data_IF_962856709452
#
_entry.id   IF_962856709452
#
_cell.length_a   1.000
_cell.length_b   1.000
_cell.length_c   1.000
_cell.angle_alpha   90.00
_cell.angle_beta   90.00
_cell.angle_gamma   90.00
#
_symmetry.space_group_name_H-M   'P 1'
#
loop_
_entity.id
_entity.type
_entity.pdbx_description
1 polymer ?
#
# COMPACT_ATOMS: atom_id res chain seq x y z
N UNK A 1 25.95 11.77 12.26
CA UNK A 1 27.30 11.96 11.20
C UNK A 1 26.79 13.65 10.34
N UNK A 2 25.29 13.72 9.85
CA UNK A 2 24.87 15.28 9.44
C UNK A 2 25.03 16.41 10.47
N UNK A 3 24.62 16.44 11.62
CA UNK A 3 24.36 16.94 12.80
C UNK A 3 26.32 17.18 13.35
N UNK A 4 26.79 16.15 13.36
CA UNK A 4 28.33 16.33 13.75
C UNK A 4 28.80 17.56 13.05
N UNK A 5 28.96 17.35 11.50
CA UNK A 5 29.93 18.04 10.53
C UNK A 5 29.23 19.30 10.59
N UNK A 6 27.76 19.56 11.13
CA UNK A 6 27.40 21.47 11.17
C UNK A 6 26.55 21.56 9.59
N UNK A 7 25.92 20.31 9.10
CA UNK A 7 25.87 20.91 7.70
C UNK A 7 24.70 21.23 7.61
N UNK A 8 24.04 22.39 7.52
CA UNK A 8 22.84 23.09 7.54
C UNK A 8 21.72 22.22 6.82
N UNK A 9 21.92 21.18 5.95
CA UNK A 9 20.88 20.06 5.62
C UNK A 9 20.30 19.51 6.35
N UNK A 10 21.53 18.64 7.94
CA UNK A 10 20.82 18.10 8.87
C UNK A 10 19.58 17.89 8.95
N UNK A 11 18.94 19.16 9.33
CA UNK A 11 17.51 18.89 10.00
C UNK A 11 16.84 19.40 8.68
N UNK A 12 16.50 19.33 7.55
CA UNK A 12 16.01 19.34 6.60
C UNK A 12 15.18 18.42 6.66
N UNK A 13 13.59 18.37 6.69
CA UNK A 13 12.98 16.98 6.26
C UNK A 13 13.05 16.68 4.75
N UNK A 14 12.78 15.50 4.13
CA UNK A 14 12.56 14.68 3.86
C UNK A 14 11.80 15.17 2.45
N UNK A 15 11.97 15.37 1.10
CA UNK A 15 11.12 15.86 0.19
C UNK A 15 9.83 14.41 0.11
N UNK A 16 8.69 15.04 0.82
CA UNK A 16 7.48 14.27 0.23
C UNK A 16 7.06 13.82 -1.45
N UNK A 17 7.79 15.25 -1.95
CA UNK A 17 7.05 14.81 -3.41
C UNK A 17 7.78 15.09 -4.34
N UNK A 18 7.39 14.44 -5.70
CA UNK A 18 8.36 14.05 -6.63
C UNK A 18 8.37 15.06 -7.71
N UNK A 19 9.85 15.27 -7.47
CA UNK A 19 10.54 16.31 -7.93
C UNK A 19 10.55 16.90 -9.32
N UNK A 20 10.17 16.14 -10.39
CA UNK A 20 9.60 16.03 -11.21
C UNK A 20 8.37 16.54 -11.98
N UNK A 21 7.61 16.26 -11.02
CA UNK A 21 5.72 16.65 -11.33
C UNK A 21 5.61 18.15 -10.56
N UNK A 22 5.46 19.11 -10.72
CA UNK A 22 5.19 20.12 -10.24
C UNK A 22 3.50 20.37 -9.88
N UNK A 23 3.40 21.17 -8.75
CA UNK A 23 2.09 21.81 -8.39
C UNK A 23 1.28 20.64 -7.93
N UNK A 24 1.64 19.48 -7.51
CA UNK A 24 0.86 18.11 -7.17
C UNK A 24 -0.19 18.00 -8.13
N UNK A 25 0.65 17.91 -9.06
CA UNK A 25 -0.31 17.27 -10.71
C UNK A 25 -0.17 16.01 -10.94
N UNK A 26 0.37 15.24 -9.87
CA UNK A 26 0.40 13.91 -9.96
C UNK A 26 -0.59 13.08 -10.96
N UNK A 27 -1.64 13.44 -10.86
CA UNK A 27 -2.94 12.60 -11.47
C UNK A 27 -2.89 13.06 -12.88
N UNK A 28 -2.64 14.47 -12.90
CA UNK A 28 -2.66 14.63 -14.37
C UNK A 28 -1.00 14.40 -15.34
N UNK A 29 0.16 14.00 -14.45
CA UNK A 29 1.12 13.28 -15.28
C UNK A 29 0.88 12.39 -15.41
N UNK A 30 0.00 11.31 -14.18
CA UNK A 30 0.27 10.18 -14.78
C UNK A 30 -1.00 9.90 -16.14
N UNK A 31 -2.13 10.95 -15.76
CA UNK A 31 -2.84 10.49 -17.55
C UNK A 31 -2.44 10.83 -18.42
N UNK A 32 -1.47 11.79 -18.42
CA UNK A 32 -0.65 12.46 -19.60
C UNK A 32 0.51 11.13 -20.57
N UNK A 33 0.61 9.98 -19.27
CA UNK A 33 1.86 9.43 -19.69
C UNK A 33 1.33 7.75 -19.44
N UNK A 34 -0.08 7.73 -19.80
CA UNK A 34 -0.55 6.42 -19.83
C UNK A 34 -1.14 6.08 -21.42
N UNK A 35 -0.80 4.86 -21.49
CA UNK A 35 -0.54 4.09 -22.69
C UNK A 35 -2.47 3.99 -23.14
N UNK A 36 -3.33 4.08 -22.28
CA UNK A 36 -4.57 3.72 -22.04
C UNK A 36 -4.93 4.58 -21.15
N UNK A 37 -6.41 5.03 -21.57
CA UNK A 37 -7.19 5.79 -20.47
C UNK A 37 -7.58 5.16 -19.41
N UNK A 38 -7.89 5.62 -18.01
CA UNK A 38 -8.39 4.81 -16.85
C UNK A 38 -10.13 4.97 -17.19
N UNK A 39 -10.12 3.55 -17.02
CA UNK A 39 -11.93 3.00 -17.54
C UNK A 39 -12.50 3.40 -16.02
N UNK A 40 -13.68 3.93 -15.99
CA UNK A 40 -14.97 3.97 -15.19
C UNK A 40 -14.76 2.51 -14.27
N UNK A 41 -15.37 2.11 -13.05
CA UNK A 41 -15.69 1.23 -12.61
C UNK A 41 -16.62 1.67 -10.95
N UNK A 42 -16.79 0.27 -10.39
CA UNK A 42 -18.02 0.48 -9.53
C UNK A 42 -17.00 0.55 -8.05
N UNK A 43 -17.88 1.58 -7.24
CA UNK A 43 -16.82 1.26 -5.91
C UNK A 43 -17.85 0.78 -5.10
N UNK A 44 -16.99 -0.73 -4.44
CA UNK A 44 -18.19 -1.81 -3.92
C UNK A 44 -17.67 -2.23 -2.30
N UNK A 45 -19.14 -2.14 -1.43
CA UNK A 45 -18.66 -2.46 -0.22
C UNK A 45 -17.88 -4.38 -0.40
N UNK A 46 -16.94 -4.77 0.74
CA UNK A 46 -16.86 -6.43 1.13
C UNK A 46 -18.17 -7.11 0.23
N UNK A 47 -19.25 -6.91 1.12
CA UNK A 47 -20.17 -7.57 0.67
C UNK A 47 -20.81 -7.02 -1.09
N UNK A 48 -20.18 -6.91 -2.01
CA UNK A 48 -20.63 -6.62 -3.10
C UNK A 48 -21.53 -5.68 -3.71
N UNK A 49 -21.92 -4.78 -2.31
CA UNK A 49 -23.11 -3.53 -2.73
C UNK A 49 -22.78 -2.45 -3.32
N UNK A 50 -23.14 -2.06 -4.55
CA UNK A 50 -22.61 -1.09 -4.79
C UNK A 50 -22.74 0.32 -4.23
N UNK A 51 -21.87 1.22 -3.88
CA UNK A 51 -21.83 1.84 -3.11
C UNK A 51 -21.45 3.32 -4.00
N UNK A 52 -21.06 3.86 -5.32
CA UNK A 52 -20.56 4.72 -5.92
C UNK A 52 -20.13 3.91 -7.05
N UNK A 53 -19.30 4.79 -7.57
CA UNK A 53 -18.41 4.81 -9.14
C UNK A 53 -16.84 5.42 -9.02
N UNK A 54 -16.11 4.88 -9.71
CA UNK A 54 -14.66 5.65 -9.40
C UNK A 54 -13.98 5.87 -11.51
N UNK A 55 -13.73 6.69 -11.53
CA UNK A 55 -12.66 7.62 -12.83
C UNK A 55 -11.78 6.61 -13.04
N UNK A 56 -11.01 5.62 -12.59
CA UNK A 56 -9.79 4.64 -13.11
C UNK A 56 -9.25 4.40 -11.33
N UNK A 57 -9.10 2.93 -11.61
CA UNK A 57 -8.18 2.60 -10.07
C UNK A 57 -7.00 3.27 -9.81
N UNK A 58 -6.53 4.08 -10.91
CA UNK A 58 -4.85 4.62 -10.92
C UNK A 58 -5.05 5.84 -9.63
N UNK A 59 -6.53 6.00 -9.64
CA UNK A 59 -6.77 7.69 -8.80
C UNK A 59 -6.70 6.84 -7.09
N UNK A 60 -6.24 5.71 -6.71
CA UNK A 60 -7.19 4.90 -5.55
C UNK A 60 -5.76 4.10 -4.95
N UNK A 61 -5.50 4.35 -3.60
CA UNK A 61 -4.76 3.40 -2.87
C UNK A 61 -5.07 3.07 -1.78
N UNK A 62 -4.61 1.63 -1.65
CA UNK A 62 -5.14 0.89 -0.39
C UNK A 62 -4.93 1.64 0.89
N UNK A 63 -6.10 1.64 2.13
CA UNK A 63 -6.02 2.44 3.19
C UNK A 63 -6.04 3.98 2.96
N UNK A 64 -6.29 4.53 1.87
CA UNK A 64 -7.13 5.65 1.67
C UNK A 64 -8.53 6.24 1.83
N UNK A 65 -8.97 6.97 2.66
CA UNK A 65 -10.30 7.49 2.73
C UNK A 65 -10.48 9.04 2.81
N UNK A 66 -9.84 9.58 1.95
CA UNK A 66 -10.54 10.74 1.58
C UNK A 66 -10.46 10.83 -0.17
N UNK A 67 -11.41 11.82 -0.47
CA UNK A 67 -11.32 11.78 -2.40
C UNK A 67 -12.16 10.35 -2.40
N UNK A 68 -12.98 9.52 -2.10
CA UNK A 68 -13.30 8.36 -2.48
C UNK A 68 -15.16 8.92 -3.27
N UNK A 69 -15.58 10.02 -2.78
CA UNK A 69 -16.55 10.72 -3.85
C UNK A 69 -18.22 10.21 -3.36
N UNK A 70 -17.72 9.07 -2.14
CA UNK A 70 -19.18 8.57 -1.56
C UNK A 70 -19.54 9.11 -0.08
N UNK A 71 -20.84 8.74 -0.27
CA UNK A 71 -21.24 9.41 1.25
C UNK A 71 -21.66 8.08 2.24
N UNK A 72 -21.64 7.78 3.19
CA UNK A 72 -21.65 6.50 4.28
C UNK A 72 -21.75 6.52 5.18
N UNK A 73 -22.71 6.21 5.85
CA UNK A 73 -23.01 6.18 7.26
C UNK A 73 -21.60 6.39 8.50
N UNK A 74 -20.86 5.46 8.31
CA UNK A 74 -19.22 5.45 8.68
C UNK A 74 -18.22 5.74 7.61
N UNK A 75 -16.61 6.38 8.47
CA UNK A 75 -15.79 6.16 7.49
C UNK A 75 -15.53 4.93 6.42
N UNK A 76 -15.19 4.70 5.64
CA UNK A 76 -14.74 3.80 4.46
C UNK A 76 -13.59 4.23 3.89
N UNK A 77 -13.00 3.05 3.77
CA UNK A 77 -11.21 2.68 3.31
C UNK A 77 -11.26 1.70 2.05
N UNK A 78 -10.12 2.85 1.10
CA UNK A 78 -10.49 1.57 0.31
C UNK A 78 -9.31 0.40 0.81
N UNK A 79 -9.75 -0.89 0.99
CA UNK A 79 -9.07 -2.51 1.15
C UNK A 79 -8.87 -3.02 0.14
N UNK A 80 -9.30 -2.92 -1.15
CA UNK A 80 -8.56 -4.11 -2.17
C UNK A 80 -8.85 -2.88 -3.37
N UNK A 81 -7.73 -2.61 -4.57
CA UNK A 81 -7.91 -2.68 -6.37
C UNK A 81 -8.40 -4.25 -6.72
N UNK A 82 -9.56 -4.21 -7.54
CA UNK A 82 -9.90 -5.74 -8.16
C UNK A 82 -9.69 -4.87 -9.72
N UNK A 83 -8.62 -5.61 -10.40
CA UNK A 83 -8.19 -4.98 -11.69
C UNK A 83 -9.03 -5.87 -12.54
N UNK A 84 -9.25 -7.29 -12.18
CA UNK A 84 -10.16 -7.96 -13.20
C UNK A 84 -11.28 -7.58 -13.39
N UNK A 85 -12.26 -7.06 -12.25
CA UNK A 85 -13.36 -6.76 -11.91
C UNK A 85 -13.39 -5.19 -12.34
N UNK A 86 -12.40 -4.74 -12.78
CA UNK A 86 -12.43 -2.54 -12.40
C UNK A 86 -13.10 -2.64 -11.24
N UNK A 87 -13.00 -2.73 -9.97
CA UNK A 87 -13.72 -2.21 -8.66
C UNK A 87 -12.21 -2.14 -7.60
N UNK A 88 -12.73 -0.96 -7.17
CA UNK A 88 -12.32 -0.17 -5.69
C UNK A 88 -13.49 -1.03 -4.79
N UNK A 89 -13.04 -1.95 -4.13
CA UNK A 89 -13.41 -2.44 -2.49
C UNK A 89 -13.06 -1.67 -1.67
N UNK A 90 -14.25 -1.04 -0.46
CA UNK A 90 -13.84 -0.32 0.38
C UNK A 90 -14.93 -1.19 1.55
N UNK A 91 -13.69 -0.94 2.68
CA UNK A 91 -14.71 -1.32 3.69
C UNK A 91 -14.35 -0.61 5.25
N UNK A 92 -14.80 -0.84 6.48
CA UNK A 92 -14.05 -0.41 7.68
C UNK A 92 -12.87 -0.06 8.26
N UNK A 93 -12.37 0.58 8.65
CA UNK A 93 -11.19 0.87 9.34
C UNK A 93 -10.49 -1.23 9.69
N UNK A 94 -11.68 -1.29 10.34
CA UNK A 94 -11.05 -2.69 10.74
C UNK A 94 -10.94 -3.56 9.62
N UNK A 95 -11.61 -3.36 7.93
CA UNK A 95 -11.15 -4.59 7.22
C UNK A 95 -9.49 -4.40 6.56
N UNK A 96 -8.95 -3.15 6.66
CA UNK A 96 -7.40 -2.90 6.90
C UNK A 96 -6.52 -3.18 7.29
N UNK A 97 -6.61 -4.31 8.47
CA UNK A 97 -5.98 -4.93 9.49
C UNK A 97 -5.96 -6.98 8.71
N UNK A 98 -4.75 -7.21 8.80
CA UNK A 98 -4.11 -8.28 8.43
C UNK A 98 -3.12 -9.46 9.26
N UNK A 99 -2.86 -10.49 9.44
CA UNK A 99 -2.14 -11.02 10.24
C UNK A 99 -1.12 -11.26 9.24
N UNK A 100 -1.26 -11.81 8.36
CA UNK A 100 -0.31 -12.05 7.07
C UNK A 100 -0.46 -11.77 5.56
N UNK A 101 1.01 -11.32 5.12
CA UNK A 101 1.29 -10.72 4.29
C UNK A 101 1.89 -11.93 2.91
N UNK A 102 1.79 -11.84 1.54
CA UNK A 102 2.89 -12.30 0.24
C UNK A 102 3.19 -11.45 -0.50
N UNK A 103 4.40 -11.80 -0.54
CA UNK A 103 5.75 -11.34 -1.16
C UNK A 103 6.40 -11.88 -2.31
N UNK A 104 6.38 -11.46 -3.61
CA UNK A 104 7.00 -11.84 -4.65
C UNK A 104 8.38 -10.96 -4.72
N UNK A 105 8.97 -11.46 -5.97
CA UNK A 105 9.94 -10.51 -6.24
C UNK A 105 11.21 -10.18 -4.77
N UNK A 106 11.50 -11.35 -4.44
CA UNK A 106 12.02 -11.04 -3.58
C UNK A 106 14.02 -10.52 -3.49
N UNK A 107 14.12 -9.68 -3.29
CA UNK A 107 15.70 -9.53 -2.99
C UNK A 107 16.34 -9.24 -1.34
N UNK A 108 17.47 -10.34 -1.30
CA UNK A 108 17.77 -10.77 0.01
C UNK A 108 19.46 -9.87 0.05
N UNK A 109 19.62 -9.33 1.04
CA UNK A 109 20.56 -7.77 1.27
C UNK A 109 21.57 -9.38 1.91
N UNK A 110 21.66 -10.36 2.14
CA UNK A 110 22.01 -11.14 3.70
C UNK A 110 21.96 -12.79 2.89
N UNK A 111 22.85 -13.35 2.91
CA UNK A 111 23.04 -15.01 2.54
C UNK A 111 22.57 -15.51 3.86
N UNK A 112 20.76 -15.72 3.71
CA UNK A 112 20.68 -16.79 4.89
C UNK A 112 19.84 -17.87 4.84
N UNK A 113 19.85 -18.82 5.60
CA UNK A 113 19.01 -19.89 5.00
C UNK A 113 17.58 -20.08 5.40
N UNK A 114 17.15 -20.09 4.31
CA UNK A 114 15.61 -19.87 4.44
C UNK A 114 14.44 -21.39 4.32
N UNK A 115 15.74 -22.34 3.93
CA UNK A 115 14.95 -23.51 4.12
C UNK A 115 13.91 -24.32 4.88
N UNK A 116 14.09 -23.36 6.05
CA UNK A 116 13.00 -23.72 7.14
C UNK A 116 11.93 -22.05 7.53
N UNK A 117 11.16 -21.86 8.37
CA UNK A 117 10.32 -20.21 9.11
C UNK A 117 11.26 -20.01 10.09
N UNK A 118 11.74 -18.78 9.83
CA UNK A 118 12.91 -17.98 10.34
C UNK A 118 11.48 -17.02 10.77
N UNK A 119 11.99 -16.15 12.71
CA UNK A 119 11.59 -15.04 12.90
C UNK A 119 12.53 -14.03 12.74
N UNK A 120 11.65 -13.13 12.20
CA UNK A 120 11.97 -11.42 11.72
C UNK A 120 11.12 -10.63 12.42
N UNK A 121 11.68 -9.70 12.07
CA UNK A 121 10.93 -7.90 12.57
C UNK A 121 10.55 -7.51 10.96
N UNK A 122 9.25 -6.94 10.55
CA UNK A 122 8.87 -6.91 9.43
C UNK A 122 7.99 -5.47 9.80
N UNK A 123 7.99 -4.80 8.19
CA UNK A 123 7.46 -3.44 8.23
C UNK A 123 6.62 -3.67 7.32
N UNK A 124 5.23 -3.58 7.09
CA UNK A 124 4.30 -3.19 5.68
C UNK A 124 4.30 -1.99 5.60
N UNK A 125 5.06 -0.98 5.41
CA UNK A 125 5.01 0.28 4.85
C UNK A 125 6.33 0.98 5.74
N UNK A 126 7.02 1.96 4.95
CA UNK A 126 7.65 2.60 5.44
C UNK A 126 8.11 2.94 6.96
N UNK A 127 6.41 4.13 7.05
CA UNK A 127 6.49 4.44 8.35
C UNK A 127 6.49 3.36 9.86
N UNK A 128 5.98 2.23 9.21
CA UNK A 128 5.23 1.49 9.94
C UNK A 128 6.45 0.82 11.24
N UNK A 129 5.80 0.94 12.43
CA UNK A 129 7.02 0.33 13.11
C UNK A 129 7.25 -1.28 12.90
N UNK A 130 8.05 -1.77 13.07
CA UNK A 130 8.86 -3.18 13.17
C UNK A 130 8.32 -3.98 13.99
N UNK A 131 7.45 -5.19 13.40
CA UNK A 131 6.63 -6.04 13.87
C UNK A 131 6.90 -7.13 14.11
N UNK A 132 6.81 -8.34 15.07
CA UNK A 132 7.61 -9.77 15.01
C UNK A 132 6.50 -10.47 13.79
N UNK A 133 7.30 -11.46 13.63
CA UNK A 133 6.54 -12.19 12.51
C UNK A 133 7.22 -13.64 12.25
N UNK A 134 6.35 -14.22 11.03
CA UNK A 134 7.52 -15.54 10.78
C UNK A 134 7.97 -15.14 9.44
N UNK A 135 9.01 -15.75 8.75
CA UNK A 135 9.06 -15.19 7.24
C UNK A 135 9.44 -16.96 7.15
N UNK A 136 8.30 -17.42 6.02
CA UNK A 136 8.62 -18.52 5.23
C UNK A 136 8.77 -18.24 3.62
N UNK A 137 9.57 -19.30 3.00
CA UNK A 137 9.39 -19.05 1.49
C UNK A 137 8.77 -20.25 1.06
N UNK A 138 7.38 -20.02 0.32
CA UNK A 138 6.74 -21.34 -0.31
C UNK A 138 7.52 -22.07 -1.41
N UNK A 139 7.35 -23.07 -2.09
CA UNK A 139 7.90 -23.87 -3.11
C UNK A 139 7.55 -23.12 -4.28
N UNK A 140 7.21 -22.08 -4.20
CA UNK A 140 6.86 -21.41 -5.80
C UNK A 140 7.94 -19.92 -5.53
N UNK A 141 8.47 -20.28 -4.65
CA UNK A 141 9.28 -18.85 -4.35
C UNK A 141 8.42 -17.57 -3.80
N UNK A 142 7.55 -17.91 -3.35
CA UNK A 142 6.96 -16.75 -2.87
C UNK A 142 7.22 -16.30 -0.97
N UNK A 143 7.28 -15.40 -0.84
CA UNK A 143 7.37 -15.02 0.68
C UNK A 143 6.27 -14.85 1.77
N UNK A 144 5.81 -16.01 2.68
CA UNK A 144 4.47 -15.77 3.81
C UNK A 144 5.38 -15.15 4.68
N UNK A 145 4.53 -14.19 4.94
CA UNK A 145 5.00 -13.20 6.17
C UNK A 145 3.56 -13.23 7.51
N UNK A 146 3.48 -13.87 8.33
CA UNK A 146 2.80 -14.29 9.48
C UNK A 146 3.20 -13.40 10.53
N UNK A 147 2.30 -12.32 10.99
CA UNK A 147 3.04 -11.20 12.32
C UNK A 147 2.04 -12.05 13.33
N UNK A 148 2.51 -12.05 14.48
CA UNK A 148 1.98 -11.98 15.93
C UNK A 148 1.03 -11.22 15.95
N UNK A 149 0.85 -9.78 15.17
CA UNK A 149 -0.36 -9.08 15.60
C UNK A 149 -0.66 -8.77 14.35
N UNK A 150 -2.19 -8.18 14.20
CA UNK A 150 -2.93 -7.72 13.48
C UNK A 150 -1.89 -6.47 12.78
N UNK A 151 -1.90 -6.12 11.15
CA UNK A 151 -0.76 -5.00 10.58
C UNK A 151 -1.85 -4.26 10.05
N UNK A 152 -1.71 -2.92 9.93
CA UNK A 152 -2.87 -2.50 9.12
C UNK A 152 -1.96 -1.82 7.83
N UNK A 153 -2.47 -2.67 6.71
CA UNK A 153 -2.21 -2.35 5.25
C UNK A 153 -2.20 -0.90 5.28
#
# INVERSE_FOLDING_TARGET
MAEQNNLFVARKKDSQEVCFIPDNTYTKFLYDNLTEQPRKGKIVLNNEQCVGEHNGLINYTIGQRKGLGISYKEPLYVVKLDKDKNEVVVGTEQDLYCKQLMANELNFVLDIDLSKPIEIYAKVRYRAKPAKAILEILENGIAKVVFEQDQRA
#
